data_IF_817600035003
#
_entry.id   IF_817600035003
#
_cell.length_a   1.000
_cell.length_b   1.000
_cell.length_c   1.000
_cell.angle_alpha   90.00
_cell.angle_beta   90.00
_cell.angle_gamma   90.00
#
_symmetry.space_group_name_H-M   'P 1'
#
loop_
_entity.id
_entity.type
_entity.pdbx_description
1 polymer ?
#
# COMPACT_ATOMS: atom_id res chain seq x y z
N UNK A 1 -11.46 -6.03 17.89
CA UNK A 1 -12.48 -6.47 18.38
C UNK A 1 -11.83 -8.13 17.77
N UNK A 2 -11.79 -9.21 18.57
CA UNK A 2 -10.80 -10.37 18.52
C UNK A 2 -11.97 -11.06 17.40
N UNK A 3 -12.08 -11.51 16.22
CA UNK A 3 -12.95 -12.42 15.60
C UNK A 3 -13.18 -13.57 15.84
N UNK A 4 -11.70 -14.55 15.97
CA UNK A 4 -11.14 -15.63 15.86
C UNK A 4 -10.66 -15.33 17.17
N UNK A 5 -10.99 -16.33 18.52
CA UNK A 5 -9.84 -16.78 19.68
C UNK A 5 -8.87 -17.45 19.79
N UNK A 6 -7.84 -16.90 20.44
CA UNK A 6 -6.54 -17.52 20.10
C UNK A 6 -5.86 -16.76 19.21
N UNK A 7 -6.25 -16.07 17.83
CA UNK A 7 -5.83 -14.95 16.99
C UNK A 7 -5.38 -13.80 17.09
N UNK A 8 -4.45 -12.98 17.54
CA UNK A 8 -3.74 -11.44 17.53
C UNK A 8 -4.39 -10.94 16.40
N UNK A 9 -4.96 -9.83 17.21
CA UNK A 9 -5.78 -8.53 16.12
C UNK A 9 -4.45 -8.44 14.36
N UNK A 10 -3.18 -8.09 15.12
CA UNK A 10 -1.83 -7.90 14.24
C UNK A 10 -1.96 -9.05 13.18
N UNK A 11 -2.62 -10.38 13.16
CA UNK A 11 -2.46 -11.16 12.16
C UNK A 11 -4.13 -11.06 10.85
N UNK A 12 -4.78 -10.14 11.14
CA UNK A 12 -5.94 -10.18 9.89
C UNK A 12 -6.54 -9.04 10.27
N UNK A 13 -6.74 -7.99 11.43
CA UNK A 13 -7.46 -7.39 11.45
C UNK A 13 -6.92 -5.87 11.22
N UNK A 14 -5.84 -5.70 11.24
CA UNK A 14 -4.91 -4.57 11.06
C UNK A 14 -4.59 -4.08 9.32
N UNK A 15 -4.59 -5.47 8.87
CA UNK A 15 -4.65 -5.74 7.76
C UNK A 15 -6.06 -5.00 6.59
N UNK A 16 -6.81 -5.53 7.33
CA UNK A 16 -8.31 -5.44 6.69
C UNK A 16 -8.55 -3.97 7.41
N UNK A 17 -8.28 -3.38 8.37
CA UNK A 17 -8.46 -1.58 8.38
C UNK A 17 -7.94 -0.91 8.10
N UNK A 18 -6.55 -1.07 7.45
CA UNK A 18 -5.70 -0.46 6.56
C UNK A 18 -6.44 -0.73 5.24
N UNK A 19 -6.99 -2.15 5.00
CA UNK A 19 -8.05 -1.54 3.44
C UNK A 19 -8.99 -1.25 3.58
N UNK A 20 -9.87 -0.47 4.79
CA UNK A 20 -10.94 -0.20 5.03
C UNK A 20 -10.45 1.52 4.48
N UNK A 21 -9.48 1.35 5.73
CA UNK A 21 -8.78 3.18 5.16
C UNK A 21 -8.90 3.90 4.11
N UNK A 22 -7.62 2.56 2.86
CA UNK A 22 -7.96 3.30 2.02
C UNK A 22 -9.38 3.46 1.34
N UNK A 23 -10.10 2.51 1.01
CA UNK A 23 -11.37 2.53 0.71
C UNK A 23 -12.03 3.64 1.24
N UNK A 24 -12.27 3.97 2.41
CA UNK A 24 -12.84 5.12 2.73
C UNK A 24 -11.94 6.29 2.27
N UNK A 25 -10.96 6.61 2.21
CA UNK A 25 -10.13 8.10 1.77
C UNK A 25 -10.62 7.78 0.46
N UNK A 26 -10.61 7.06 -0.77
CA UNK A 26 -10.73 7.37 -2.18
C UNK A 26 -12.70 7.15 -2.01
N UNK A 27 -13.68 6.60 -1.61
CA UNK A 27 -15.12 6.37 -1.78
C UNK A 27 -15.58 7.62 -1.05
N UNK A 28 -14.96 8.20 -0.07
CA UNK A 28 -15.17 9.80 0.43
C UNK A 28 -15.00 10.86 -0.13
N UNK A 29 -14.12 10.68 -1.24
CA UNK A 29 -13.19 11.86 -1.62
C UNK A 29 -12.32 12.50 -1.25
N UNK A 30 -12.18 12.06 0.44
CA UNK A 30 -10.92 12.47 1.08
C UNK A 30 -9.72 12.70 -0.34
N UNK A 31 -9.02 11.69 -0.53
CA UNK A 31 -7.79 11.85 -1.05
C UNK A 31 -8.27 12.40 -2.42
N UNK A 32 -8.88 12.84 -3.02
CA UNK A 32 -8.89 13.88 -4.11
C UNK A 32 -8.94 15.39 -3.59
N UNK A 33 -9.75 15.09 -2.62
CA UNK A 33 -9.51 16.80 -2.31
C UNK A 33 -8.32 17.25 -1.22
N UNK A 34 -7.31 16.03 -0.61
CA UNK A 34 -6.40 16.96 -0.18
C UNK A 34 -5.21 15.81 -0.70
N UNK A 35 -4.80 16.27 -2.15
CA UNK A 35 -3.93 16.25 -3.10
C UNK A 35 -2.26 16.55 -2.49
N UNK A 36 -2.41 17.40 -1.96
CA UNK A 36 -1.62 17.80 -1.21
C UNK A 36 -0.64 16.78 0.18
N UNK A 37 -1.46 15.76 0.24
CA UNK A 37 -1.35 15.23 1.39
C UNK A 37 -0.56 13.38 0.75
N UNK A 38 0.80 13.22 1.17
CA UNK A 38 0.83 11.94 0.62
C UNK A 38 1.09 10.74 1.69
N UNK A 39 0.00 9.76 1.21
CA UNK A 39 -0.84 8.80 2.34
C UNK A 39 0.43 7.77 1.82
N UNK A 40 0.61 6.91 3.26
CA UNK A 40 1.84 5.80 3.32
C UNK A 40 1.15 4.90 3.63
N UNK A 41 0.72 3.90 3.46
CA UNK A 41 -0.25 2.17 4.03
C UNK A 41 1.07 1.58 4.26
N UNK A 42 0.54 1.15 5.68
CA UNK A 42 1.88 -0.38 6.03
C UNK A 42 1.53 -1.29 5.01
N UNK A 43 2.48 -2.13 5.87
CA UNK A 43 2.29 -3.72 5.00
C UNK A 43 1.23 -3.82 3.44
N UNK A 44 2.01 -2.85 2.65
CA UNK A 44 1.49 -3.09 1.39
C UNK A 44 0.22 -2.69 0.91
N UNK A 45 -0.68 -2.09 1.52
CA UNK A 45 -1.71 -1.19 1.95
C UNK A 45 -2.80 -2.42 2.87
N UNK A 46 -2.25 -3.58 3.63
CA UNK A 46 -2.59 -4.60 4.02
C UNK A 46 -3.34 -5.43 2.91
N UNK A 47 -4.58 -6.16 2.61
CA UNK A 47 -5.08 -6.81 1.89
C UNK A 47 -5.36 -6.48 0.76
N UNK A 48 -4.83 -5.02 0.62
CA UNK A 48 -5.86 -4.58 -0.88
C UNK A 48 -5.50 -4.85 -2.23
N UNK A 49 -4.42 -5.56 -2.28
CA UNK A 49 -4.19 -6.71 -3.56
C UNK A 49 -5.38 -7.53 -3.72
N UNK A 50 -6.08 -8.23 -2.76
CA UNK A 50 -6.85 -8.89 -3.15
C UNK A 50 -8.40 -8.01 -3.08
N UNK A 51 -8.49 -7.27 -2.56
CA UNK A 51 -9.97 -6.20 -3.10
C UNK A 51 -9.81 -5.23 -3.68
N UNK A 52 -8.43 -5.04 -4.50
CA UNK A 52 -8.07 -4.15 -5.45
C UNK A 52 -9.64 -3.81 -6.58
N UNK A 53 -9.60 -5.15 -7.06
CA UNK A 53 -10.73 -5.31 -8.10
C UNK A 53 -12.34 -5.09 -8.08
N UNK A 54 -12.67 -4.85 -6.71
CA UNK A 54 -14.18 -4.67 -5.73
C UNK A 54 -14.30 -3.39 -5.72
N UNK A 55 -12.89 -2.89 -5.25
CA UNK A 55 -12.96 -0.98 -5.42
C UNK A 55 -12.90 -1.09 -6.94
N UNK A 56 -12.48 -1.18 -7.68
CA UNK A 56 -12.09 -0.77 -8.98
C UNK A 56 -13.72 -0.96 -10.21
N UNK A 57 -14.44 -2.00 -9.72
CA UNK A 57 -15.73 -3.07 -10.30
C UNK A 57 -16.86 -2.25 -9.55
N UNK A 58 -16.74 -3.05 -8.16
CA UNK A 58 -18.29 -3.09 -7.84
C UNK A 58 -18.36 -1.96 -7.26
N UNK A 59 -17.66 -0.96 -6.35
CA UNK A 59 -17.81 -0.17 -5.94
C UNK A 59 -18.48 0.99 -7.29
N UNK A 60 -17.88 1.40 -8.11
CA UNK A 60 -17.87 1.94 -8.81
C UNK A 60 -19.03 2.15 -9.92
N UNK A 61 -19.90 0.55 -10.32
CA UNK A 61 -20.76 0.24 -10.61
C UNK A 61 -22.05 0.22 -9.90
N UNK A 62 -22.30 0.43 -8.22
CA UNK A 62 -23.09 0.84 -7.52
C UNK A 62 -23.26 1.69 -6.89
N UNK A 63 -24.51 2.29 -6.08
CA UNK A 63 -24.83 3.41 -5.56
C UNK A 63 -24.06 3.41 -4.44
N UNK A 64 -24.03 4.87 -3.92
CA UNK A 64 -24.24 5.51 -4.19
C UNK A 64 -22.82 5.97 -5.29
N UNK A 65 -22.09 5.17 -5.76
CA UNK A 65 -20.45 5.95 -6.01
C UNK A 65 -20.77 5.63 -7.24
N UNK A 66 -21.47 4.90 -8.31
CA UNK A 66 -21.68 4.62 -9.27
C UNK A 66 -21.55 6.28 -10.79
N UNK A 67 -22.57 7.41 -9.59
CA UNK A 67 -22.30 8.11 -10.68
C UNK A 67 -20.99 9.56 -10.21
N UNK A 68 -20.17 9.04 -9.34
CA UNK A 68 -19.14 9.70 -8.92
C UNK A 68 -17.58 9.47 -8.74
N UNK A 69 -17.76 7.82 -8.95
CA UNK A 69 -16.07 7.69 -9.37
C UNK A 69 -16.31 6.60 -10.47
N UNK A 70 -15.56 6.63 -11.36
CA UNK A 70 -14.89 5.69 -12.42
C UNK A 70 -14.30 4.75 -12.14
N UNK A 71 -14.20 3.41 -12.66
CA UNK A 71 -12.25 2.32 -12.34
C UNK A 71 -11.29 3.62 -12.53
N UNK A 72 -11.21 4.37 -13.55
CA UNK A 72 -10.09 5.26 -13.96
C UNK A 72 -9.60 6.00 -12.61
N UNK A 73 -10.94 7.15 -11.68
CA UNK A 73 -10.62 7.61 -10.64
C UNK A 73 -10.10 6.66 -10.00
N UNK A 74 -10.04 5.54 -9.20
CA UNK A 74 -9.85 4.34 -8.05
C UNK A 74 -8.36 3.80 -8.59
N UNK A 75 -8.28 3.96 -9.85
CA UNK A 75 -6.94 3.24 -10.30
C UNK A 75 -5.91 4.60 -10.31
N UNK A 76 -6.25 6.03 -10.46
CA UNK A 76 -5.52 6.90 -10.24
C UNK A 76 -5.10 7.24 -8.97
N UNK A 77 -5.92 6.83 -7.83
CA UNK A 77 -5.97 6.93 -6.30
C UNK A 77 -4.90 5.50 -5.92
N UNK A 78 -5.54 4.63 -6.16
CA UNK A 78 -4.20 3.92 -5.65
C UNK A 78 -2.60 3.97 -6.34
N UNK A 79 -2.73 4.52 -7.44
CA UNK A 79 -1.46 4.73 -7.84
C UNK A 79 -0.44 5.73 -7.22
N UNK A 80 -1.07 7.12 -6.71
CA UNK A 80 -1.19 8.30 -6.12
C UNK A 80 -0.45 7.66 -4.78
N UNK A 81 -1.00 6.61 -4.25
CA UNK A 81 -0.73 6.17 -2.53
C UNK A 81 0.83 5.81 -2.66
N UNK A 82 1.06 5.82 -1.67
CA UNK A 82 2.78 4.64 -0.98
C UNK A 82 1.99 3.71 -0.30
N UNK A 83 2.94 2.85 -0.43
CA UNK A 83 3.15 1.37 0.48
C UNK A 83 4.27 1.11 0.64
N UNK A 84 4.29 1.04 1.99
CA UNK A 84 5.54 0.06 2.73
C UNK A 84 5.68 -1.24 2.26
N UNK A 85 7.06 -1.98 2.80
CA UNK A 85 7.21 -2.97 2.30
C UNK A 85 7.35 -4.40 3.79
N UNK A 86 6.47 -3.75 4.75
CA UNK A 86 6.74 -4.19 5.98
C UNK A 86 6.34 -5.35 5.93
N UNK A 87 6.80 -6.92 6.26
CA UNK A 87 5.84 -7.77 6.41
C UNK A 87 5.25 -8.30 5.16
N UNK A 88 5.55 -7.63 3.69
CA UNK A 88 5.59 -8.17 2.14
C UNK A 88 6.45 -8.40 1.64
N UNK A 89 7.79 -8.21 1.99
CA UNK A 89 9.01 -8.46 1.14
C UNK A 89 9.07 -10.00 0.55
N UNK A 90 7.96 -10.69 -0.30
CA UNK A 90 7.84 -12.08 -0.47
C UNK A 90 7.50 -12.31 -1.62
N UNK A 91 7.76 -12.74 -2.56
CA UNK A 91 7.39 -13.09 -4.03
C UNK A 91 5.95 -12.84 -4.62
N UNK A 92 4.95 -13.28 -3.54
CA UNK A 92 3.66 -13.52 -3.89
C UNK A 92 2.93 -12.13 -3.37
N UNK A 93 3.25 -11.00 -2.21
CA UNK A 93 2.47 -10.13 -2.04
C UNK A 93 3.65 -8.91 -2.93
N UNK A 94 4.94 -8.68 -2.59
CA UNK A 94 5.32 -7.50 -3.31
C UNK A 94 5.13 -7.66 -4.88
N UNK A 95 4.95 -9.08 -5.33
CA UNK A 95 4.58 -9.00 -6.51
C UNK A 95 3.42 -8.63 -6.88
N UNK A 96 2.33 -8.81 -6.17
CA UNK A 96 1.02 -8.58 -6.50
C UNK A 96 0.96 -7.11 -6.25
N UNK A 97 1.63 -6.21 -5.93
CA UNK A 97 1.49 -4.92 -5.43
C UNK A 97 2.36 -4.06 -6.65
N UNK A 98 3.34 -5.03 -6.98
CA UNK A 98 3.79 -4.84 -8.10
C UNK A 98 3.49 -4.59 -9.66
N UNK A 99 2.41 -5.63 -9.52
CA UNK A 99 1.16 -4.99 -10.21
C UNK A 99 0.06 -4.29 -10.40
N UNK A 100 -0.24 -3.67 -9.04
CA UNK A 100 -1.14 -3.33 -8.71
C UNK A 100 -0.87 -1.74 -8.96
N UNK A 101 0.46 -1.69 -8.10
CA UNK A 101 0.62 0.14 -8.39
C UNK A 101 2.39 0.17 -8.81
N UNK A 102 2.87 0.99 -9.57
CA UNK A 102 4.12 1.67 -9.87
C UNK A 102 5.37 1.24 -9.01
N UNK A 103 6.10 1.00 -9.07
CA UNK A 103 7.36 0.82 -8.07
C UNK A 103 7.87 1.90 -7.42
N UNK A 104 7.10 3.48 -8.22
CA UNK A 104 7.68 4.58 -7.62
C UNK A 104 6.92 4.90 -6.28
N UNK A 105 5.78 3.95 -5.88
CA UNK A 105 4.83 4.18 -5.36
C UNK A 105 4.73 3.38 -4.22
N UNK A 106 5.98 2.23 -4.07
CA UNK A 106 6.46 1.10 -2.60
C UNK A 106 7.62 1.97 -2.44
N UNK A 107 7.45 1.69 -0.91
CA UNK A 107 8.60 2.46 -0.14
C UNK A 107 9.05 1.65 1.01
N UNK A 108 10.08 1.59 1.12
CA UNK A 108 11.06 0.35 2.13
C UNK A 108 10.26 1.06 3.35
N UNK A 109 10.09 -0.52 4.13
CA UNK A 109 9.75 -0.54 5.81
C UNK A 109 9.65 -1.83 6.26
N UNK A 110 10.18 -1.92 7.60
CA UNK A 110 10.44 -2.90 8.02
C UNK A 110 9.66 -3.41 9.28
N UNK A 111 8.88 -2.77 9.77
CA UNK A 111 7.81 -3.19 11.10
C UNK A 111 9.02 -3.23 12.09
N UNK A 112 10.17 -2.55 12.11
CA UNK A 112 11.09 -2.28 13.42
C UNK A 112 9.82 -1.90 14.42
N UNK A 113 9.89 -2.56 16.18
CA UNK A 113 11.24 -3.48 16.30
C UNK A 113 10.59 -5.00 16.61
N UNK A 114 9.46 -5.16 15.85
CA UNK A 114 8.88 -6.48 15.85
C UNK A 114 9.44 -7.40 14.39
N UNK A 115 9.96 -6.92 13.45
CA UNK A 115 10.97 -7.61 12.38
C UNK A 115 12.30 -7.45 12.32
N UNK A 116 12.80 -7.80 11.35
CA UNK A 116 14.39 -7.26 11.15
C UNK A 116 14.62 -6.73 9.81
N UNK A 117 15.23 -5.32 9.45
CA UNK A 117 15.58 -4.82 8.35
C UNK A 117 16.25 -5.78 7.46
N UNK A 118 16.96 -6.89 7.74
CA UNK A 118 17.84 -7.61 6.76
C UNK A 118 16.59 -8.78 6.63
N UNK A 119 15.74 -9.27 6.80
CA UNK A 119 14.69 -10.33 6.03
C UNK A 119 13.74 -9.37 5.14
N UNK A 120 14.21 -7.64 5.17
CA UNK A 120 13.32 -7.42 4.26
C UNK A 120 14.32 -6.96 2.91
N UNK A 121 15.38 -6.79 3.29
CA UNK A 121 16.56 -6.36 2.11
C UNK A 121 16.92 -7.70 1.20
N UNK A 122 16.69 -8.92 2.25
CA UNK A 122 16.92 -10.08 1.81
C UNK A 122 15.80 -10.85 0.44
N UNK A 123 14.24 -10.58 0.83
CA UNK A 123 13.10 -10.58 0.54
C UNK A 123 13.07 -10.08 -0.89
N UNK A 124 13.27 -8.36 -0.71
CA UNK A 124 13.48 -7.41 -1.99
C UNK A 124 14.04 -7.61 -3.12
N UNK A 125 15.75 -7.77 -2.90
CA UNK A 125 16.90 -8.51 -3.19
C UNK A 125 16.48 -9.58 -3.82
N UNK A 126 15.34 -11.05 -3.85
CA UNK A 126 15.38 -11.88 -4.22
C UNK A 126 14.70 -11.50 -5.64
N UNK A 127 13.64 -10.54 -5.61
CA UNK A 127 12.74 -10.30 -6.91
C UNK A 127 12.79 -8.97 -7.64
N UNK A 128 13.36 -7.74 -6.79
CA UNK A 128 14.24 -6.71 -7.69
C UNK A 128 15.37 -6.36 -7.54
N UNK A 129 15.74 -6.07 -9.27
CA UNK A 129 17.58 -5.51 -8.98
C UNK A 129 17.49 -4.12 -9.87
N UNK A 130 18.67 -3.89 -9.49
CA UNK A 130 19.06 -2.45 -10.34
C UNK A 130 18.55 -1.38 -10.16
N UNK A 131 17.83 -0.63 -10.93
CA UNK A 131 16.76 1.04 -10.46
C UNK A 131 15.67 0.69 -9.46
N UNK A 132 14.65 -0.53 -9.86
CA UNK A 132 13.02 -0.97 -9.30
C UNK A 132 13.79 -1.35 -8.27
N UNK A 133 15.29 -1.55 -7.36
CA UNK A 133 15.72 -2.04 -6.00
C UNK A 133 15.81 -0.81 -5.28
N UNK A 134 16.90 0.32 -6.10
CA UNK A 134 17.35 1.14 -5.46
C UNK A 134 15.81 1.93 -5.47
N UNK A 135 15.23 2.30 -6.23
CA UNK A 135 13.65 3.07 -5.84
C UNK A 135 13.45 2.66 -4.72
N UNK A 136 12.80 1.08 -4.53
CA UNK A 136 11.92 1.46 -3.05
C UNK A 136 13.15 1.13 -2.06
N UNK A 137 14.17 0.91 -1.64
CA UNK A 137 15.03 0.57 -0.90
C UNK A 137 15.32 2.10 -0.34
N UNK A 138 14.90 3.49 -1.22
CA UNK A 138 16.25 4.51 -0.73
C UNK A 138 15.14 5.79 -1.45
N UNK A 139 15.18 5.76 -2.89
CA UNK A 139 15.03 7.07 -3.86
C UNK A 139 12.97 7.42 -3.60
N UNK A 140 12.85 6.50 -3.68
CA UNK A 140 11.12 6.85 -3.47
C UNK A 140 10.81 7.35 -2.05
N UNK A 141 11.25 7.21 -1.26
CA UNK A 141 11.35 7.63 0.47
C UNK A 141 11.92 9.28 0.29
N UNK A 142 13.08 9.13 -0.58
CA UNK A 142 13.48 10.66 -0.75
C UNK A 142 12.62 11.53 -1.40
N UNK A 143 11.73 11.20 -2.20
CA UNK A 143 11.26 12.13 -3.09
C UNK A 143 10.12 12.50 -2.07
N UNK A 144 9.57 12.03 -1.08
CA UNK A 144 8.16 11.92 -0.64
C UNK A 144 9.00 12.56 0.86
N UNK A 145 10.07 12.81 1.52
CA UNK A 145 10.32 12.85 2.30
C UNK A 145 12.06 13.98 2.32
N UNK A 146 11.58 15.12 1.47
CA UNK A 146 13.17 15.31 0.99
C UNK A 146 14.09 16.05 2.42
N UNK A 147 13.89 15.45 3.74
CA UNK A 147 14.72 15.93 4.81
C UNK A 147 16.20 15.04 4.97
N UNK A 148 15.06 13.85 4.13
CA UNK A 148 16.40 12.48 4.64
C UNK A 148 17.26 12.40 3.10
N UNK A 149 17.44 13.49 2.68
CA UNK A 149 18.42 13.79 1.56
C UNK A 149 20.19 14.41 2.49
N UNK A 150 19.62 15.16 3.48
CA UNK A 150 20.92 15.40 4.12
C UNK A 150 21.43 14.85 5.38
N UNK A 151 20.93 13.77 5.49
CA UNK A 151 20.64 13.26 6.41
C UNK A 151 22.12 12.25 6.60
#
# INVERSE_FOLDING_TARGET
>A
MNLVEGIGEATIELGADTTRTIASLIFSGASQRYKDINWIFSHGGGALTAFAERFQIQMVSRPPYKDKFTRAIVDGELNRFYYDTAQISNAVMIGALAKLVPISQIVYGTDYPYRTGLEHVTGLGAIFAGADLMAIERENALRIIPRLKTA
#
